data_IF_083348803968
#
_entry.id   IF_083348803968
#
_cell.length_a   1.000
_cell.length_b   1.000
_cell.length_c   1.000
_cell.angle_alpha   90.00
_cell.angle_beta   90.00
_cell.angle_gamma   90.00
#
_symmetry.space_group_name_H-M   'P 1'
#
loop_
_entity.id
_entity.type
_entity.pdbx_description
1 polymer ?
#
# COMPACT_ATOMS: atom_id res chain seq x y z
N UNK A 1 -20.00 37.33 -6.21
CA UNK A 1 -19.71 36.25 -5.97
C UNK A 1 -18.67 35.78 -5.79
N UNK A 2 -17.93 35.20 -5.18
CA UNK A 2 -16.71 34.64 -5.59
C UNK A 2 -17.34 32.87 -6.19
N UNK A 3 -17.00 32.81 -7.05
CA UNK A 3 -17.08 31.18 -7.72
C UNK A 3 -16.31 30.26 -7.19
N UNK A 4 -16.97 29.48 -6.38
CA UNK A 4 -16.30 28.19 -5.25
C UNK A 4 -15.51 27.79 -6.62
N UNK A 5 -14.06 27.93 -6.64
CA UNK A 5 -13.31 27.27 -8.19
C UNK A 5 -13.23 25.70 -7.60
N UNK A 6 -13.71 24.83 -8.73
CA UNK A 6 -13.28 23.63 -8.13
C UNK A 6 -11.55 23.41 -7.58
N UNK A 7 -11.64 22.74 -6.31
CA UNK A 7 -10.40 22.72 -5.78
C UNK A 7 -9.87 21.69 -6.30
N UNK A 8 -8.68 22.30 -7.46
CA UNK A 8 -8.10 21.55 -7.99
C UNK A 8 -7.13 20.36 -7.13
N UNK A 9 -7.85 19.50 -7.90
CA UNK A 9 -7.20 18.26 -6.81
C UNK A 9 -5.31 18.55 -7.01
N UNK A 10 -5.20 17.84 -5.68
CA UNK A 10 -3.41 18.34 -5.52
C UNK A 10 -3.10 16.93 -5.52
N UNK A 11 -2.07 16.97 -6.57
CA UNK A 11 -1.33 15.74 -6.82
C UNK A 11 0.02 15.54 -6.66
N UNK A 12 0.47 16.93 -6.05
CA UNK A 12 2.08 16.97 -5.76
C UNK A 12 1.83 17.97 -4.38
N UNK A 13 2.57 17.60 -3.21
CA UNK A 13 3.18 18.20 -2.31
C UNK A 13 4.64 18.06 -1.68
N UNK A 14 5.42 19.00 -1.32
CA UNK A 14 6.24 18.98 -1.07
C UNK A 14 6.69 18.33 0.37
N UNK A 15 7.96 17.26 0.44
CA UNK A 15 8.11 15.97 1.32
C UNK A 15 8.05 16.73 2.80
N UNK A 16 8.49 17.99 3.44
CA UNK A 16 7.88 18.60 4.35
C UNK A 16 6.24 18.16 4.80
N UNK A 17 6.00 18.55 3.90
CA UNK A 17 4.24 18.58 4.22
C UNK A 17 3.94 17.53 4.02
N UNK A 18 3.96 16.15 3.31
CA UNK A 18 3.78 15.09 3.33
C UNK A 18 4.26 14.14 4.66
N UNK A 19 5.40 15.00 5.17
CA UNK A 19 6.32 14.15 6.36
C UNK A 19 5.26 15.20 7.88
N UNK A 20 4.49 15.98 7.54
CA UNK A 20 3.72 16.96 8.57
C UNK A 20 2.43 15.71 8.53
N UNK A 21 2.06 15.71 7.32
CA UNK A 21 0.63 14.59 7.47
C UNK A 21 0.56 13.07 7.88
N UNK A 22 1.99 12.61 7.85
CA UNK A 22 1.76 11.33 8.19
C UNK A 22 1.85 11.53 9.68
N UNK A 23 2.60 12.22 10.37
CA UNK A 23 2.47 12.60 11.76
C UNK A 23 1.00 13.05 12.30
N UNK A 24 0.35 13.35 11.44
CA UNK A 24 -1.35 14.06 11.60
C UNK A 24 -2.10 12.57 11.63
N UNK A 25 -1.76 11.68 10.67
CA UNK A 25 -2.84 10.64 10.77
C UNK A 25 -2.37 9.50 12.20
N UNK A 26 -0.78 9.33 12.12
CA UNK A 26 -0.34 8.52 13.25
C UNK A 26 -0.89 8.94 15.09
N UNK A 27 -1.53 10.11 14.75
CA UNK A 27 -2.18 10.83 15.92
C UNK A 27 -3.63 10.08 16.32
N UNK A 28 -3.68 9.57 14.84
CA UNK A 28 -5.25 9.39 15.12
C UNK A 28 -5.41 8.05 15.61
N UNK A 29 -4.33 7.11 15.59
CA UNK A 29 -3.93 5.47 15.62
C UNK A 29 -3.00 4.83 14.79
N UNK A 30 -3.11 3.97 14.54
CA UNK A 30 -2.23 3.02 14.22
C UNK A 30 -0.99 2.89 13.78
N UNK A 31 0.17 2.27 13.13
CA UNK A 31 1.51 2.24 12.91
C UNK A 31 1.94 3.06 11.36
N UNK A 32 3.64 3.71 11.93
CA UNK A 32 3.79 4.09 10.79
C UNK A 32 3.72 3.45 9.16
N UNK A 33 4.15 1.65 9.66
CA UNK A 33 4.24 1.22 8.51
C UNK A 33 2.73 0.76 7.60
N UNK A 34 1.83 0.90 8.28
CA UNK A 34 0.73 0.74 7.91
C UNK A 34 0.29 2.19 7.33
N UNK A 35 0.66 3.17 7.38
CA UNK A 35 0.54 4.61 7.18
C UNK A 35 1.82 4.72 5.15
N UNK A 36 2.75 4.14 5.98
CA UNK A 36 3.68 4.43 4.70
C UNK A 36 3.15 3.54 3.53
N UNK A 37 2.76 1.81 3.99
CA UNK A 37 1.86 0.80 3.10
C UNK A 37 0.87 1.91 2.35
N UNK A 38 -0.14 2.46 3.20
CA UNK A 38 -1.16 3.39 2.11
C UNK A 38 -0.73 4.25 1.17
N UNK A 39 0.47 5.11 1.95
CA UNK A 39 1.37 5.91 0.71
C UNK A 39 1.75 5.25 -0.38
N UNK A 40 2.10 4.04 -0.49
CA UNK A 40 3.09 2.88 -1.20
C UNK A 40 1.89 2.83 -2.45
N UNK A 41 0.99 2.20 -1.95
CA UNK A 41 -0.32 1.13 -2.65
C UNK A 41 -1.26 2.49 -3.08
N UNK A 42 -1.81 3.33 -2.53
CA UNK A 42 -2.65 4.11 -2.79
C UNK A 42 -2.21 5.61 -3.29
N UNK A 43 -1.28 5.97 -2.56
CA UNK A 43 -0.98 7.19 -3.36
C UNK A 43 0.34 7.34 -4.23
N UNK A 44 1.35 6.39 -4.14
CA UNK A 44 1.92 5.95 -5.68
C UNK A 44 3.32 6.11 -4.94
N UNK A 45 3.81 6.58 -3.45
CA UNK A 45 4.88 7.13 -3.22
C UNK A 45 5.69 5.81 -2.92
N UNK A 46 7.23 5.62 -3.41
CA UNK A 46 8.19 4.84 -3.33
C UNK A 46 8.70 4.46 -1.86
N UNK A 47 8.90 3.40 -1.29
CA UNK A 47 9.72 3.27 -0.42
C UNK A 47 11.13 4.58 -0.02
N UNK A 48 11.64 3.91 -1.76
CA UNK A 48 12.60 5.21 -1.43
C UNK A 48 12.90 6.82 -0.85
N UNK A 49 11.16 7.16 -1.40
CA UNK A 49 11.39 8.81 -1.30
C UNK A 49 10.64 9.24 -0.15
N UNK A 50 9.83 7.99 0.71
CA UNK A 50 9.47 7.68 2.25
C UNK A 50 10.81 7.83 2.99
N UNK A 51 11.82 7.23 2.35
CA UNK A 51 12.84 7.12 3.25
C UNK A 51 13.85 8.59 3.34
N UNK A 52 13.15 9.29 2.42
CA UNK A 52 14.06 10.75 2.05
C UNK A 52 13.65 12.21 2.16
N UNK A 53 12.34 11.86 2.63
CA UNK A 53 11.72 12.78 2.96
C UNK A 53 11.98 14.26 3.89
N UNK A 54 12.85 13.93 4.88
CA UNK A 54 13.53 14.32 6.35
C UNK A 54 14.67 15.44 5.53
N UNK A 55 15.32 14.23 4.58
CA UNK A 55 16.77 14.92 3.92
C UNK A 55 16.20 16.16 3.07
N UNK A 56 15.11 16.09 1.90
CA UNK A 56 14.86 16.87 1.28
C UNK A 56 13.77 17.33 1.54
N UNK A 57 13.67 18.72 1.92
CA UNK A 57 12.06 18.95 2.45
C UNK A 57 11.32 19.61 1.71
N UNK A 58 12.40 20.16 0.97
CA UNK A 58 11.74 20.84 -0.50
C UNK A 58 11.40 20.34 -1.83
N UNK A 59 11.68 18.95 -2.09
CA UNK A 59 11.25 18.03 -2.85
C UNK A 59 10.01 18.00 -3.03
N UNK A 60 10.06 17.67 -4.12
CA UNK A 60 8.17 17.68 -4.38
C UNK A 60 8.19 16.23 -5.05
N UNK A 61 6.73 15.78 -4.03
CA UNK A 61 6.36 14.15 -4.18
C UNK A 61 5.36 14.35 -4.66
N UNK A 62 5.06 13.14 -6.03
CA UNK A 62 3.94 13.23 -6.96
C UNK A 62 3.00 12.05 -6.43
N UNK A 63 1.82 12.48 -6.29
CA UNK A 63 0.98 11.60 -5.36
C UNK A 63 0.20 10.82 -6.84
N UNK A 64 -0.44 9.97 -6.53
CA UNK A 64 -1.52 9.50 -7.54
C UNK A 64 -3.25 9.73 -7.26
N UNK A 65 -3.28 10.15 -6.05
CA UNK A 65 -4.17 10.37 -5.47
C UNK A 65 -3.93 12.12 -4.21
N UNK A 66 -4.84 12.29 -4.22
CA UNK A 66 -4.51 13.43 -3.08
C UNK A 66 -4.66 13.39 -1.45
N UNK A 67 -4.11 13.89 -1.06
CA UNK A 67 -4.01 14.12 0.79
C UNK A 67 -5.17 13.48 1.43
N UNK A 68 -6.15 14.48 0.54
CA UNK A 68 -7.45 14.34 1.14
C UNK A 68 -8.06 12.78 1.14
N UNK A 69 -7.84 12.15 0.11
CA UNK A 69 -8.65 10.71 -0.47
C UNK A 69 -7.84 10.04 0.71
N UNK A 70 -6.61 10.11 1.15
CA UNK A 70 -5.60 8.95 1.74
C UNK A 70 -6.24 9.39 2.97
N UNK A 71 -6.48 10.93 3.63
CA UNK A 71 -7.02 10.57 4.70
C UNK A 71 -8.44 10.08 5.35
N UNK A 72 -9.28 10.11 4.28
CA UNK A 72 -10.46 9.65 4.53
C UNK A 72 -10.37 7.89 4.94
N UNK A 73 -9.46 7.59 3.43
CA UNK A 73 -8.91 5.54 3.75
C UNK A 73 -8.82 5.62 5.28
N UNK A 74 -7.42 6.48 5.34
CA UNK A 74 -6.94 5.76 6.93
C UNK A 74 -8.10 5.87 8.45
N UNK A 75 -9.03 7.20 7.96
CA UNK A 75 -9.91 7.54 9.25
C UNK A 75 -11.20 6.30 9.11
N UNK A 76 -11.11 5.71 7.52
CA UNK A 76 -12.38 5.06 8.08
C UNK A 76 -11.59 3.55 8.56
N UNK A 77 -10.28 3.21 8.27
CA UNK A 77 -9.60 2.23 8.56
C UNK A 77 -9.49 2.15 10.27
N UNK A 78 -9.09 3.57 10.79
CA UNK A 78 -9.22 3.70 12.10
C UNK A 78 -10.58 3.51 13.18
N UNK A 79 -11.44 3.91 12.16
CA UNK A 79 -12.89 4.03 12.35
C UNK A 79 -14.02 2.75 12.34
N UNK A 80 -13.71 1.79 11.39
CA UNK A 80 -14.34 0.48 11.23
C UNK A 80 -13.89 -0.38 11.43
N UNK A 81 -12.47 -0.48 11.82
CA UNK A 81 -11.36 -1.61 11.83
C UNK A 81 -11.30 -2.38 10.16
N UNK A 82 -11.96 -1.80 9.13
CA UNK A 82 -11.62 -2.72 7.65
C UNK A 82 -10.16 -2.39 7.89
N UNK A 83 -9.44 -4.12 7.15
CA UNK A 83 -8.07 -4.15 6.62
C UNK A 83 -8.02 -2.99 5.46
N UNK A 84 -6.95 -2.56 5.59
CA UNK A 84 -6.66 -1.14 4.53
C UNK A 84 -6.35 -1.93 2.99
N UNK A 85 -6.17 -3.10 3.23
CA UNK A 85 -6.09 -3.93 1.87
C UNK A 85 -7.86 -3.83 1.32
N UNK A 86 -8.04 -4.12 2.18
CA UNK A 86 -9.68 -4.50 1.38
C UNK A 86 -10.35 -2.58 0.65
N UNK A 87 -9.84 -1.78 1.26
CA UNK A 87 -9.93 0.19 1.13
C UNK A 87 -9.08 0.66 0.46
N UNK A 88 -8.36 -0.37 -0.08
CA UNK A 88 -6.97 0.01 -1.30
C UNK A 88 -7.52 -1.17 -2.41
N UNK A 89 -8.07 -2.19 -2.29
CA UNK A 89 -8.62 -2.90 -3.11
C UNK A 89 -7.31 -4.31 -3.61
N UNK A 90 -6.49 -4.12 -3.19
CA UNK A 90 -5.16 -4.69 -4.08
C UNK A 90 -4.48 -4.83 -2.48
N UNK A 91 -3.76 -6.37 -2.56
CA UNK A 91 -2.62 -6.55 -1.48
C UNK A 91 -1.25 -7.52 -2.48
N UNK A 92 -0.02 -7.02 -2.06
CA UNK A 92 0.86 -7.00 -3.05
C UNK A 92 1.26 -8.84 -2.14
N UNK A 93 1.33 -9.91 -2.94
CA UNK A 93 1.73 -11.37 -2.82
C UNK A 93 2.83 -11.76 -3.27
N UNK A 94 3.85 -12.18 -2.51
CA UNK A 94 5.24 -12.29 -3.92
C UNK A 94 5.29 -11.31 -4.97
N UNK A 95 5.64 -11.50 -6.06
CA UNK A 95 5.90 -10.79 -7.87
C UNK A 95 4.34 -10.44 -7.93
N UNK A 96 3.41 -10.97 -6.98
CA UNK A 96 1.81 -10.73 -7.71
C UNK A 96 1.32 -9.32 -7.11
N UNK A 97 0.29 -8.67 -8.07
CA UNK A 97 -0.51 -7.91 -7.12
C UNK A 97 -2.15 -8.53 -6.76
N UNK A 98 -2.63 -8.84 -5.91
CA UNK A 98 -3.85 -9.24 -5.92
C UNK A 98 -5.29 -8.39 -5.77
N UNK A 99 -5.88 -8.77 -6.54
CA UNK A 99 -7.42 -7.59 -6.42
C UNK A 99 -8.16 -8.36 -4.92
N UNK A 100 -8.56 -7.66 -3.93
CA UNK A 100 -9.07 -8.12 -2.63
C UNK A 100 -10.39 -7.31 -2.58
N UNK A 101 -11.15 -7.86 -1.61
CA UNK A 101 -12.22 -6.83 -1.30
C UNK A 101 -12.79 -7.71 -0.15
N UNK A 102 -13.90 -7.01 0.46
CA UNK A 102 -15.07 -7.84 1.21
C UNK A 102 -15.05 -8.92 0.88
N UNK A 103 -15.46 -10.60 1.71
CA UNK A 103 -15.27 -11.32 1.40
C UNK A 103 -14.48 -12.42 0.80
N UNK A 104 -13.20 -11.42 0.24
CA UNK A 104 -11.42 -12.39 -0.28
C UNK A 104 -10.87 -12.55 1.20
N UNK A 105 -10.23 -13.64 0.83
CA UNK A 105 -9.64 -13.56 2.10
C UNK A 105 -8.19 -12.89 1.58
N UNK A 106 -7.65 -12.24 2.37
CA UNK A 106 -6.45 -11.55 2.77
C UNK A 106 -4.79 -12.62 2.91
N UNK A 107 -4.01 -12.95 1.51
CA UNK A 107 -3.01 -13.42 1.85
C UNK A 107 -2.67 -13.47 2.70
N UNK A 108 -1.56 -14.23 3.47
CA UNK A 108 -0.80 -13.95 4.52
C UNK A 108 0.75 -14.28 4.19
N UNK A 109 1.53 -13.74 4.83
CA UNK A 109 2.89 -13.36 4.49
C UNK A 109 3.54 -15.35 4.41
N UNK A 110 3.37 -15.88 5.69
CA UNK A 110 3.11 -17.33 6.32
C UNK A 110 2.90 -18.13 4.60
N UNK A 111 1.88 -17.64 4.05
CA UNK A 111 1.74 -18.98 2.87
C UNK A 111 2.53 -18.72 1.89
N UNK A 112 2.93 -17.35 1.26
CA UNK A 112 4.52 -17.38 0.76
C UNK A 112 6.05 -18.22 0.67
N UNK A 113 6.05 -18.75 2.46
CA UNK A 113 7.13 -19.19 2.55
C UNK A 113 6.67 -20.90 2.55
N UNK A 114 5.48 -21.31 2.35
CA UNK A 114 5.39 -22.68 2.12
C UNK A 114 5.57 -22.28 0.30
N UNK A 115 5.01 -21.57 -0.28
CA UNK A 115 4.75 -21.72 -2.14
C UNK A 115 6.52 -21.75 -2.52
N UNK A 116 6.85 -21.18 -1.61
CA UNK A 116 8.94 -21.28 -1.43
C UNK A 116 9.57 -22.39 -1.74
N UNK A 117 8.47 -23.16 -0.52
CA UNK A 117 9.31 -24.16 -0.06
C UNK A 117 9.02 -25.81 -1.25
N UNK A 118 7.61 -25.01 -1.64
CA UNK A 118 7.12 -26.34 -3.06
C UNK A 118 7.64 -26.08 -4.00
N UNK A 119 8.22 -24.67 -4.70
CA UNK A 119 9.15 -24.75 -5.98
C UNK A 119 10.47 -24.97 -5.57
N UNK A 120 10.66 -24.88 -4.48
CA UNK A 120 12.02 -25.47 -4.00
C UNK A 120 12.29 -27.10 -4.23
N UNK A 121 11.34 -27.68 -3.66
CA UNK A 121 11.09 -29.46 -3.67
C UNK A 121 11.18 -29.80 -5.45
N UNK A 122 10.27 -29.14 -5.83
CA UNK A 122 9.98 -29.30 -7.25
C UNK A 122 10.93 -29.32 -7.60
N UNK A 123 11.93 -28.36 -7.43
CA UNK A 123 13.07 -27.90 -8.77
C UNK A 123 14.06 -29.31 -7.84
N UNK A 124 14.09 -29.57 -7.63
CA UNK A 124 15.25 -30.42 -6.61
C UNK A 124 14.56 -31.45 -7.34
N UNK A 125 13.41 -32.24 -7.30
CA UNK A 125 12.73 -33.75 -7.65
C UNK A 125 12.63 -33.25 -9.32
N UNK A 126 12.98 -32.44 -10.29
CA UNK A 126 13.19 -31.92 -11.28
C UNK A 126 11.00 -31.71 -12.31
N UNK A 127 10.78 -31.58 -11.47
CA UNK A 127 9.17 -31.16 -11.53
C UNK A 127 8.92 -30.44 -12.88
N UNK A 128 10.20 -29.53 -12.72
CA UNK A 128 10.16 -27.87 -13.09
C UNK A 128 10.12 -28.38 -14.67
N UNK A 129 10.54 -28.90 -15.16
CA UNK A 129 11.29 -29.35 -16.80
C UNK A 129 9.97 -30.05 -17.86
N UNK A 130 9.11 -30.29 -17.15
CA UNK A 130 7.73 -30.80 -17.86
C UNK A 130 6.28 -30.28 -16.87
N UNK A 131 5.07 -30.93 -18.19
CA UNK A 131 4.23 -30.90 -17.29
C UNK A 131 3.60 -31.62 -15.91
N UNK A 132 3.36 -30.89 -15.05
CA UNK A 132 2.80 -31.56 -13.63
C UNK A 132 2.27 -31.03 -13.18
N UNK A 133 1.05 -32.06 -12.30
CA UNK A 133 -0.10 -31.28 -11.56
C UNK A 133 0.33 -31.47 -10.22
N UNK A 134 -0.69 -30.13 -9.64
CA UNK A 134 -0.17 -29.81 -8.33
C UNK A 134 -1.56 -29.77 -7.81
N UNK A 135 -1.72 -30.43 -6.83
CA UNK A 135 -3.07 -30.27 -5.57
C UNK A 135 -2.87 -29.19 -5.12
N UNK A 136 -3.54 -28.78 -4.63
CA UNK A 136 -3.96 -27.78 -3.66
C UNK A 136 -4.89 -28.01 -2.45
#
# INVERSE_FOLDING_TARGET
MAADAPSETRLEVSAAELRHWRRDQLRLGGTQAEVDWLLQLKGGVSWHTLQRLALQPDALVALQVPLEDLEQLWRRHQGTHEPLQYLVGRCPWRDLELEVGPGVLIPRQETELLVELAVDLATEAGFCDGPSLWAD
#
